data_IF_093006666644
#
_entry.id   IF_093006666644
#
_cell.length_a   1.000
_cell.length_b   1.000
_cell.length_c   1.000
_cell.angle_alpha   90.00
_cell.angle_beta   90.00
_cell.angle_gamma   90.00
#
_symmetry.space_group_name_H-M   'P 1'
#
loop_
_entity.id
_entity.type
_entity.pdbx_description
1 polymer ?
#
# COMPACT_ATOMS: atom_id res chain seq x y z
N UNK A 1 8.53 -17.74 -9.70
CA UNK A 1 8.48 -16.81 -9.34
C UNK A 1 7.95 -17.15 -8.01
N UNK A 2 8.47 -16.08 -6.60
CA UNK A 2 8.28 -16.31 -5.81
C UNK A 2 7.58 -15.35 -4.81
N UNK A 3 6.40 -15.78 -3.97
CA UNK A 3 5.81 -14.35 -3.89
C UNK A 3 5.84 -14.19 -2.64
N UNK A 4 6.18 -12.95 -1.95
CA UNK A 4 6.36 -12.47 -0.96
C UNK A 4 5.40 -11.45 0.09
N UNK A 5 4.99 -11.40 1.26
CA UNK A 5 4.22 -10.19 1.65
C UNK A 5 4.89 -9.77 2.93
N UNK A 6 5.06 -8.50 2.83
CA UNK A 6 5.83 -7.92 3.77
C UNK A 6 5.58 -6.24 3.73
N UNK A 7 5.93 -5.60 5.08
CA UNK A 7 6.04 -4.46 5.25
C UNK A 7 6.32 -3.47 4.30
N UNK A 8 5.67 -2.36 4.00
CA UNK A 8 6.08 -1.33 2.89
C UNK A 8 7.30 -0.28 4.02
N UNK A 9 7.95 0.09 2.98
CA UNK A 9 8.93 1.07 3.50
C UNK A 9 8.55 2.30 2.79
N UNK A 10 9.50 3.04 3.24
CA UNK A 10 8.95 4.68 2.34
C UNK A 10 10.00 4.55 0.97
N UNK A 11 10.29 4.02 0.74
CA UNK A 11 11.61 3.42 -0.23
C UNK A 11 10.46 2.81 -1.11
N UNK A 12 9.45 1.91 -1.10
CA UNK A 12 8.25 1.59 -1.75
C UNK A 12 7.35 2.60 -2.19
N UNK A 13 7.32 3.43 -1.90
CA UNK A 13 6.13 5.00 -2.43
C UNK A 13 6.20 5.03 -3.58
N UNK A 14 6.88 5.20 -4.56
CA UNK A 14 6.65 5.29 -5.78
C UNK A 14 6.21 3.97 -6.55
N UNK A 15 6.00 2.74 -6.54
CA UNK A 15 5.40 1.67 -6.79
C UNK A 15 4.42 1.68 -5.55
N UNK A 16 3.98 1.86 -4.47
CA UNK A 16 2.78 2.25 -4.00
C UNK A 16 1.62 3.12 -5.07
N UNK A 17 2.08 4.62 -5.41
CA UNK A 17 1.86 5.52 -5.85
C UNK A 17 1.22 4.53 -7.31
N UNK A 18 2.05 4.01 -8.09
CA UNK A 18 2.21 3.09 -9.29
C UNK A 18 0.44 2.25 -9.23
N UNK A 19 0.33 1.07 -8.15
CA UNK A 19 -0.09 0.71 -8.13
C UNK A 19 -1.66 0.87 -8.10
N UNK A 20 -1.47 1.79 -6.97
CA UNK A 20 -2.79 2.63 -6.71
C UNK A 20 -3.64 3.62 -7.80
N UNK A 21 -2.63 3.89 -9.21
CA UNK A 21 -2.59 4.71 -9.97
C UNK A 21 -3.48 3.68 -11.44
N UNK A 22 -2.60 2.40 -11.71
CA UNK A 22 -2.84 1.36 -12.56
C UNK A 22 -4.07 0.34 -12.17
N UNK A 23 -4.75 0.68 -10.45
CA UNK A 23 -5.54 0.00 -10.10
C UNK A 23 -6.86 0.75 -10.15
N UNK A 24 -7.00 2.22 -10.32
CA UNK A 24 -7.78 3.15 -10.92
C UNK A 24 -8.23 3.85 -9.15
N UNK A 25 -6.99 3.55 -7.87
CA UNK A 25 -7.69 4.09 -7.08
C UNK A 25 -7.54 5.66 -6.62
N UNK A 26 -8.52 6.19 -6.19
CA UNK A 26 -8.45 7.85 -6.05
C UNK A 26 -7.41 7.75 -4.60
N UNK A 27 -6.27 8.82 -4.90
CA UNK A 27 -5.07 9.37 -4.67
C UNK A 27 -4.72 10.53 -4.75
N UNK A 28 -4.21 11.79 -3.57
CA UNK A 28 -4.22 12.60 -3.38
C UNK A 28 -2.40 13.10 -3.34
N UNK A 29 -1.42 12.73 -4.84
CA UNK A 29 -0.34 13.12 -4.61
C UNK A 29 0.13 14.58 -3.47
N UNK A 30 -0.36 15.28 -3.84
CA UNK A 30 0.02 16.78 -3.36
C UNK A 30 -1.02 16.76 -2.24
N UNK A 31 -1.98 16.12 -1.16
CA UNK A 31 -2.54 16.30 -0.16
C UNK A 31 -1.83 15.16 0.67
N UNK A 32 -2.76 14.30 1.55
CA UNK A 32 -2.65 13.04 2.60
C UNK A 32 -1.79 12.25 2.14
N UNK A 33 -1.95 11.54 0.83
CA UNK A 33 -1.15 10.78 0.01
C UNK A 33 0.36 11.38 -0.49
N UNK A 34 0.70 12.71 -0.15
CA UNK A 34 2.02 13.09 -0.59
C UNK A 34 3.50 12.44 0.35
N UNK A 35 4.80 11.97 -0.21
CA UNK A 35 5.52 11.55 0.09
C UNK A 35 5.87 11.19 1.53
N UNK A 36 5.90 12.26 2.11
CA UNK A 36 6.52 12.81 3.27
C UNK A 36 5.07 12.53 4.21
N UNK A 37 4.26 12.73 4.23
CA UNK A 37 2.75 12.04 4.65
C UNK A 37 2.86 10.53 4.97
N UNK A 38 2.86 9.91 3.74
CA UNK A 38 3.06 8.49 3.79
C UNK A 38 4.15 8.17 4.80
N UNK A 39 5.40 8.82 4.54
CA UNK A 39 6.51 8.18 5.50
C UNK A 39 5.80 8.45 6.86
N UNK A 40 5.45 9.65 7.50
CA UNK A 40 5.20 10.08 9.03
C UNK A 40 4.36 9.00 9.26
N UNK A 41 3.14 8.62 8.52
CA UNK A 41 2.01 7.69 8.92
C UNK A 41 2.73 5.92 8.59
N UNK A 42 3.75 5.75 7.99
CA UNK A 42 4.12 4.41 7.98
C UNK A 42 4.80 4.04 9.61
N UNK A 43 5.64 5.24 10.36
CA UNK A 43 6.30 5.23 11.55
C UNK A 43 5.25 4.98 12.14
N UNK A 44 4.07 5.54 12.31
CA UNK A 44 2.64 5.43 13.26
C UNK A 44 2.66 3.91 13.79
N UNK A 45 2.38 3.76 14.69
CA UNK A 45 2.16 2.13 15.50
C UNK A 45 0.86 1.91 15.21
N UNK A 46 0.17 2.60 15.11
CA UNK A 46 -1.92 2.33 14.49
C UNK A 46 -1.93 2.84 13.49
N UNK A 47 -0.73 2.31 12.34
CA UNK A 47 -1.04 1.90 10.91
C UNK A 47 -0.36 0.96 10.38
N UNK A 48 -0.87 0.02 9.42
CA UNK A 48 0.06 -0.75 8.69
C UNK A 48 0.24 -0.46 6.74
N UNK A 49 1.30 -0.50 6.51
CA UNK A 49 0.86 -0.65 5.16
C UNK A 49 1.80 -1.96 4.76
N UNK A 50 1.12 -2.46 3.86
CA UNK A 50 1.75 -4.20 3.41
C UNK A 50 1.82 -4.18 2.08
N UNK A 51 2.20 -4.84 1.38
CA UNK A 51 2.41 -5.21 0.18
C UNK A 51 2.98 -6.47 -0.35
N UNK A 52 2.20 -6.99 -1.08
CA UNK A 52 2.73 -8.32 -1.96
C UNK A 52 3.46 -8.12 -2.64
N UNK A 53 4.96 -8.69 -3.13
CA UNK A 53 5.84 -8.79 -4.15
C UNK A 53 5.95 -10.02 -4.70
N UNK A 54 6.23 -9.73 -6.13
CA UNK A 54 6.77 -11.03 -7.13
C UNK A 54 7.98 -10.53 -7.54
N UNK A 55 9.24 -11.36 -7.14
CA UNK A 55 10.63 -11.14 -7.49
C UNK A 55 10.76 -9.12 -7.68
N UNK A 56 10.57 -8.55 -6.67
CA UNK A 56 11.22 -7.09 -6.21
C UNK A 56 9.82 -6.16 -6.67
N UNK A 57 8.89 -6.73 -7.45
CA UNK A 57 7.53 -5.53 -8.17
C UNK A 57 6.64 -6.30 -7.19
N UNK A 58 6.20 -5.10 -6.65
CA UNK A 58 4.97 -5.02 -6.10
C UNK A 58 3.73 -4.66 -6.99
N UNK A 59 2.69 -5.86 -6.56
CA UNK A 59 1.74 -6.27 -7.17
C UNK A 59 0.32 -6.00 -6.65
N UNK A 60 0.56 -5.93 -4.84
CA UNK A 60 -0.58 -5.16 -4.45
C UNK A 60 -0.16 -4.17 -3.30
N UNK A 61 -1.32 -3.86 -2.44
CA UNK A 61 -0.92 -3.00 -1.62
C UNK A 61 -2.19 -2.63 -0.67
N UNK A 62 -1.92 -3.09 0.53
CA UNK A 62 -3.00 -2.62 1.82
C UNK A 62 -2.24 -1.41 2.38
N UNK A 63 -3.57 -0.44 3.17
CA UNK A 63 -3.01 0.08 4.17
C UNK A 63 -4.37 0.22 5.01
N UNK A 64 -4.02 0.13 6.36
CA UNK A 64 -4.67 -0.46 7.60
C UNK A 64 -4.83 1.08 8.89
N UNK A 65 -5.44 0.85 9.56
CA UNK A 65 -5.44 1.77 10.50
C UNK A 65 -6.12 1.19 11.74
N UNK A 66 -5.82 1.47 12.76
CA UNK A 66 -6.42 0.85 13.88
C UNK A 66 -6.41 1.77 15.11
N UNK A 67 -7.41 1.50 15.95
CA UNK A 67 -7.63 2.45 17.30
C UNK A 67 -7.62 1.71 18.45
N UNK A 68 -7.42 0.89 18.81
CA UNK A 68 -7.17 -0.13 19.31
C UNK A 68 -8.12 -1.12 19.95
N UNK A 69 -9.44 -0.96 19.25
CA UNK A 69 -10.61 -1.96 19.57
C UNK A 69 -11.08 -2.43 18.01
N UNK A 70 -10.94 -1.24 16.75
CA UNK A 70 -11.32 -1.64 15.62
C UNK A 70 -10.26 -1.46 14.55
N UNK A 71 -10.17 -2.04 13.37
CA UNK A 71 -9.49 -1.20 12.46
C UNK A 71 -10.04 -1.71 10.90
N UNK A 72 -9.77 -0.31 10.44
CA UNK A 72 -10.30 0.05 9.12
C UNK A 72 -9.36 0.00 7.62
N UNK A 73 -9.53 -0.89 7.02
CA UNK A 73 -8.84 -1.42 5.66
C UNK A 73 -9.34 0.63 4.79
N UNK A 74 -8.26 1.18 5.10
CA UNK A 74 -8.39 2.55 4.45
C UNK A 74 -8.07 2.82 2.69
N UNK A 75 -7.09 1.55 2.21
CA UNK A 75 -6.95 1.75 0.94
C UNK A 75 -6.43 0.02 0.36
N UNK A 76 -6.81 -0.71 -0.45
CA UNK A 76 -6.41 -1.68 -0.99
C UNK A 76 -6.75 -1.27 -2.31
N UNK A 77 -5.61 -1.70 -3.08
CA UNK A 77 -5.57 -2.22 -4.76
C UNK A 77 -4.37 -3.87 -4.71
N UNK A 78 -4.95 -3.87 -5.88
CA UNK A 78 -4.18 -4.89 -6.66
C UNK A 78 -4.23 -4.78 -7.93
N UNK A 79 -2.79 -4.65 -9.15
CA UNK A 79 -2.00 -4.18 -9.90
C UNK A 79 -2.95 -5.34 -11.28
N UNK A 80 -4.23 -4.25 -12.12
CA UNK A 80 -5.03 -4.91 -12.93
C UNK A 80 -4.42 -6.62 -13.42
N UNK A 81 -3.21 -6.64 -13.93
CA UNK A 81 -3.16 -8.05 -14.82
C UNK A 81 -2.62 -9.36 -13.50
N UNK A 82 -2.65 -8.58 -12.29
CA UNK A 82 -2.43 -9.79 -11.68
C UNK A 82 -3.72 -10.28 -10.65
N UNK A 83 -5.02 -9.51 -11.29
CA UNK A 83 -6.29 -9.67 -10.18
C UNK A 83 -6.91 -11.06 -10.63
N UNK A 84 -7.82 -11.25 -9.75
CA UNK A 84 -8.43 -13.21 -9.33
C UNK A 84 -7.75 -14.06 -9.68
N UNK A 85 -6.32 -13.71 -8.95
CA UNK A 85 -5.84 -15.06 -8.75
C UNK A 85 -5.41 -15.42 -6.57
N UNK A 86 -6.50 -15.17 -5.72
CA UNK A 86 -6.58 -14.72 -4.75
C UNK A 86 -7.44 -13.89 -4.21
#
# INVERSE_FOLDING_TARGET
MTREIRKLTIDDYDDLIRVWADAGLPYRPFGRDRKDHIAKEMERQDTAFIGLFEDDRLLAAGLATYDGRKGWINHVAVDPDFRRQG
#
